data_IF_972803869004
#
_entry.id   IF_972803869004
#
_cell.length_a   1.000
_cell.length_b   1.000
_cell.length_c   1.000
_cell.angle_alpha   90.00
_cell.angle_beta   90.00
_cell.angle_gamma   90.00
#
_symmetry.space_group_name_H-M   'P 1'
#
loop_
_entity.id
_entity.type
_entity.pdbx_description
1 polymer ?
#
# COMPACT_ATOMS: atom_id res chain seq x y z
N UNK A 1 -31.01 15.38 41.74
CA UNK A 1 -31.05 14.26 42.77
C UNK A 1 -29.62 13.75 42.38
N UNK A 2 -28.59 13.84 43.26
CA UNK A 2 -27.31 13.29 42.93
C UNK A 2 -27.03 12.41 43.97
N UNK A 3 -25.97 11.07 43.34
CA UNK A 3 -25.83 9.93 43.89
C UNK A 3 -24.06 9.79 43.41
N UNK A 4 -23.32 10.24 44.20
CA UNK A 4 -22.12 9.97 44.31
C UNK A 4 -21.56 8.67 44.85
N UNK A 5 -21.17 7.98 44.31
CA UNK A 5 -20.10 6.84 45.07
C UNK A 5 -19.17 6.89 44.83
N UNK A 6 -18.52 6.75 46.22
CA UNK A 6 -16.78 6.38 46.30
C UNK A 6 -16.48 5.39 46.61
N UNK A 7 -15.81 4.68 45.76
CA UNK A 7 -14.96 2.91 45.91
C UNK A 7 -13.56 3.41 46.34
N UNK A 8 -13.26 3.08 47.60
CA UNK A 8 -11.95 3.19 48.28
C UNK A 8 -11.44 1.70 47.95
N UNK A 9 -10.14 1.39 47.16
CA UNK A 9 -9.36 0.45 47.18
C UNK A 9 -8.55 0.27 48.27
N UNK A 10 -8.55 -0.83 48.99
CA UNK A 10 -7.68 -1.09 49.93
C UNK A 10 -5.98 -2.13 49.65
N UNK A 11 -5.43 -1.40 50.14
CA UNK A 11 -3.60 -1.79 50.09
C UNK A 11 -3.92 -2.79 50.83
N UNK A 12 -3.79 -4.25 50.63
CA UNK A 12 -2.87 -4.77 51.23
C UNK A 12 -1.62 -5.55 50.75
N UNK A 13 -0.78 -5.15 51.76
CA UNK A 13 0.46 -5.75 51.32
C UNK A 13 0.89 -7.03 52.02
N UNK A 14 1.46 -8.11 51.29
CA UNK A 14 1.75 -9.47 51.98
C UNK A 14 3.54 -9.70 51.50
N UNK A 15 4.13 -9.86 52.08
CA UNK A 15 5.82 -10.06 52.25
C UNK A 15 6.32 -11.59 52.29
N UNK A 16 7.46 -12.23 51.37
CA UNK A 16 7.85 -12.89 51.53
C UNK A 16 7.41 -14.27 50.71
N UNK A 17 8.44 -15.17 49.83
CA UNK A 17 9.44 -15.53 50.08
C UNK A 17 10.62 -16.13 48.98
N UNK A 18 11.38 -16.10 49.01
CA UNK A 18 11.94 -16.84 48.50
C UNK A 18 12.43 -18.17 47.71
N UNK A 19 12.13 -19.34 46.63
CA UNK A 19 12.92 -20.40 46.60
C UNK A 19 13.10 -20.22 44.75
N UNK A 20 14.57 -20.19 45.80
CA UNK A 20 15.34 -20.31 44.00
C UNK A 20 14.85 -21.79 43.07
N UNK A 21 14.11 -22.18 42.12
CA UNK A 21 14.34 -22.96 41.59
C UNK A 21 15.28 -22.85 40.05
N UNK A 22 15.94 -23.74 39.66
CA UNK A 22 17.26 -23.56 38.74
C UNK A 22 16.45 -24.22 38.06
N UNK A 23 15.72 -23.86 36.80
CA UNK A 23 15.37 -24.46 35.79
C UNK A 23 16.19 -24.38 34.55
N UNK A 24 16.49 -25.87 33.75
CA UNK A 24 17.59 -25.37 32.90
C UNK A 24 16.84 -25.06 31.54
N UNK A 25 17.71 -24.06 30.84
CA UNK A 25 17.30 -23.30 29.91
C UNK A 25 17.26 -24.31 28.31
N UNK A 26 16.05 -25.04 28.76
CA UNK A 26 15.62 -25.10 27.09
C UNK A 26 15.38 -24.01 26.04
N UNK A 27 16.76 -24.09 25.37
CA UNK A 27 16.71 -22.71 24.24
C UNK A 27 15.45 -23.74 22.82
N UNK A 28 14.51 -23.60 23.05
CA UNK A 28 13.36 -23.44 21.83
C UNK A 28 13.88 -22.57 20.93
N UNK A 29 14.71 -22.79 20.00
CA UNK A 29 14.61 -22.09 18.62
C UNK A 29 13.36 -22.14 18.05
N UNK A 30 13.22 -20.62 18.36
CA UNK A 30 11.93 -20.43 17.23
C UNK A 30 12.41 -20.08 16.02
N UNK A 31 12.21 -21.47 15.28
CA UNK A 31 12.07 -20.69 13.72
C UNK A 31 11.24 -20.10 13.66
N UNK A 32 11.54 -18.63 13.74
CA UNK A 32 10.84 -17.53 12.96
C UNK A 32 10.76 -17.71 11.56
N UNK A 33 9.28 -18.03 11.12
CA UNK A 33 9.24 -18.52 9.57
C UNK A 33 8.95 -16.77 9.25
N UNK A 34 10.08 -15.88 8.79
CA UNK A 34 9.83 -14.79 8.36
C UNK A 34 9.20 -14.74 7.04
N UNK A 35 8.15 -14.71 6.95
CA UNK A 35 7.04 -14.33 5.98
C UNK A 35 7.83 -12.69 5.51
N UNK A 36 8.44 -13.28 4.00
CA UNK A 36 9.12 -12.13 3.63
C UNK A 36 8.10 -11.28 2.86
N UNK A 37 7.93 -10.08 3.88
CA UNK A 37 7.47 -9.11 3.84
C UNK A 37 8.91 -8.42 2.91
N UNK A 38 9.21 -8.53 1.89
CA UNK A 38 10.59 -7.27 1.37
C UNK A 38 9.76 -5.85 1.63
N UNK A 39 10.85 -5.40 2.58
CA UNK A 39 10.72 -4.00 3.06
C UNK A 39 10.40 -3.12 1.92
N UNK A 40 8.99 -2.60 1.44
CA UNK A 40 8.62 -2.06 0.19
C UNK A 40 9.83 -0.66 0.14
N UNK A 41 10.55 -0.69 -0.57
CA UNK A 41 11.10 0.09 -0.99
C UNK A 41 10.96 1.57 -0.62
N UNK A 42 11.20 2.68 -0.37
CA UNK A 42 10.82 3.83 -0.31
C UNK A 42 10.85 3.84 -1.91
N UNK A 43 9.84 4.89 -2.22
CA UNK A 43 8.98 4.89 -3.85
C UNK A 43 8.95 6.36 -4.00
N UNK A 44 9.92 7.16 -4.64
CA UNK A 44 9.81 8.42 -5.22
C UNK A 44 8.22 9.03 -5.21
N UNK A 45 7.47 9.58 -4.99
CA UNK A 45 6.46 10.32 -5.34
C UNK A 45 6.84 10.66 -6.97
N UNK A 46 6.12 10.67 -8.07
CA UNK A 46 6.13 10.46 -9.57
C UNK A 46 5.12 10.80 -10.00
N UNK A 47 4.78 11.39 -11.58
CA UNK A 47 3.75 11.20 -12.45
C UNK A 47 3.90 9.68 -13.09
N UNK A 48 4.51 9.28 -12.68
CA UNK A 48 4.89 7.41 -13.60
C UNK A 48 5.85 6.80 -12.99
N UNK A 49 5.68 5.32 -12.94
CA UNK A 49 6.99 4.32 -12.49
C UNK A 49 6.68 3.18 -13.33
N UNK A 50 7.83 2.45 -13.52
CA UNK A 50 8.58 1.26 -14.46
C UNK A 50 8.91 0.51 -14.19
N UNK A 51 8.37 -0.57 -14.00
CA UNK A 51 9.40 -1.79 -13.82
C UNK A 51 9.74 -2.74 -15.22
N UNK A 52 10.51 -3.76 -15.17
CA UNK A 52 10.83 -4.83 -15.82
C UNK A 52 10.32 -6.20 -15.72
N UNK A 53 10.23 -6.85 -16.24
CA UNK A 53 9.82 -8.28 -16.15
C UNK A 53 10.72 -9.37 -16.33
N UNK A 54 11.69 -9.24 -15.88
CA UNK A 54 12.97 -10.55 -16.04
C UNK A 54 12.20 -11.31 -15.39
N UNK A 55 12.39 -12.28 -16.26
CA UNK A 55 12.31 -13.96 -15.65
C UNK A 55 14.00 -14.18 -14.62
N UNK A 56 13.87 -14.52 -13.35
CA UNK A 56 15.06 -14.72 -12.18
C UNK A 56 15.21 -16.10 -13.32
N UNK A 57 16.36 -16.26 -13.89
CA UNK A 57 17.08 -17.04 -14.37
C UNK A 57 17.80 -18.23 -12.81
N UNK A 58 17.12 -18.98 -12.50
CA UNK A 58 17.77 -19.84 -11.00
C UNK A 58 19.10 -20.21 -12.15
N UNK A 59 20.32 -19.45 -10.87
CA UNK A 59 21.52 -20.51 -10.40
C UNK A 59 21.66 -21.00 -11.08
N UNK A 60 22.32 -21.38 -12.34
CA UNK A 60 23.20 -21.84 -13.48
C UNK A 60 23.64 -20.37 -14.33
N UNK A 61 24.53 -20.10 -13.94
CA UNK A 61 25.85 -19.47 -14.18
C UNK A 61 26.13 -19.17 -15.58
N UNK A 62 24.61 -18.85 -16.16
CA UNK A 62 24.85 -18.51 -17.63
C UNK A 62 23.89 -17.20 -17.65
N UNK A 63 23.53 -16.09 -17.61
CA UNK A 63 22.28 -15.30 -17.40
C UNK A 63 22.57 -14.98 -18.67
N UNK A 64 21.40 -15.52 -19.27
CA UNK A 64 20.93 -14.81 -20.81
C UNK A 64 19.71 -13.69 -20.62
N UNK A 65 20.35 -12.62 -20.75
CA UNK A 65 19.03 -11.62 -20.51
C UNK A 65 18.18 -12.20 -21.79
N UNK A 66 16.59 -12.84 -21.55
CA UNK A 66 16.40 -12.42 -22.77
C UNK A 66 15.20 -11.38 -23.35
N UNK A 67 15.96 -11.74 -24.16
CA UNK A 67 15.75 -10.67 -25.17
C UNK A 67 14.56 -9.96 -25.53
N UNK A 68 13.77 -10.02 -24.87
CA UNK A 68 12.16 -9.80 -24.56
C UNK A 68 11.37 -9.50 -23.44
N UNK A 69 12.37 -9.54 -22.18
CA UNK A 69 11.84 -8.67 -20.96
C UNK A 69 10.74 -8.17 -21.34
N UNK A 70 9.44 -8.28 -20.90
CA UNK A 70 8.83 -7.13 -20.64
C UNK A 70 9.05 -5.80 -19.68
N UNK A 71 8.10 -4.64 -20.21
CA UNK A 71 8.18 -3.42 -19.72
C UNK A 71 6.57 -3.11 -19.17
N UNK A 72 6.62 -2.79 -17.85
CA UNK A 72 5.07 -2.23 -17.65
C UNK A 72 5.76 -0.90 -17.10
N UNK A 73 4.78 0.18 -17.63
CA UNK A 73 4.88 1.03 -17.26
C UNK A 73 3.66 1.74 -16.63
N UNK A 74 2.82 2.39 -15.22
CA UNK A 74 2.28 3.18 -14.87
C UNK A 74 2.34 4.80 -15.11
N UNK A 75 1.11 5.35 -15.27
CA UNK A 75 1.04 6.64 -15.24
C UNK A 75 0.12 7.22 -14.40
N UNK A 76 0.46 7.77 -13.67
CA UNK A 76 -0.95 8.64 -12.55
C UNK A 76 -2.06 9.67 -13.31
N UNK A 77 -2.97 9.38 -13.42
CA UNK A 77 -3.86 10.39 -13.81
C UNK A 77 -4.44 10.93 -12.14
N UNK A 78 -3.54 12.36 -11.83
CA UNK A 78 -3.94 13.00 -10.71
C UNK A 78 -5.61 13.02 -9.93
N UNK A 79 -5.21 13.13 -9.03
CA UNK A 79 -7.09 13.19 -8.23
C UNK A 79 -7.31 14.86 -8.67
N UNK A 80 -8.61 14.82 -8.71
CA UNK A 80 -8.81 16.25 -9.46
C UNK A 80 -10.60 16.17 -8.86
N UNK A 81 -11.27 16.98 -8.37
CA UNK A 81 -12.68 17.06 -8.43
C UNK A 81 -13.60 17.52 -9.79
N UNK A 82 -14.14 16.35 -9.63
CA UNK A 82 -15.22 16.65 -11.09
C UNK A 82 -16.78 17.21 -10.72
N UNK A 83 -17.50 17.50 -11.52
CA UNK A 83 -18.76 18.42 -11.25
C UNK A 83 -19.61 17.15 -10.68
N UNK A 84 -20.67 17.74 -9.62
CA UNK A 84 -20.99 17.00 -8.92
C UNK A 84 -20.57 16.50 -7.62
N UNK A 85 -19.35 16.65 -7.09
CA UNK A 85 -18.49 16.76 -5.83
C UNK A 85 -18.30 14.69 -5.87
N UNK A 86 -17.63 15.03 -7.19
CA UNK A 86 -16.86 13.11 -7.35
C UNK A 86 -15.40 14.05 -7.38
N UNK A 87 -14.16 13.51 -6.17
CA UNK A 87 -12.91 13.15 -6.51
C UNK A 87 -12.66 11.92 -7.49
N UNK A 88 -12.14 11.73 -8.71
CA UNK A 88 -11.83 11.15 -10.13
C UNK A 88 -10.33 11.37 -9.80
N UNK A 89 -9.60 9.48 -9.50
CA UNK A 89 -8.35 9.58 -9.91
C UNK A 89 -8.06 7.86 -10.62
N UNK A 90 -6.99 7.88 -11.37
CA UNK A 90 -6.51 6.92 -11.81
C UNK A 90 -5.22 6.48 -12.23
N UNK A 91 -5.15 5.37 -13.15
CA UNK A 91 -3.11 4.97 -13.56
C UNK A 91 -3.82 4.07 -14.67
N UNK A 92 -3.00 4.59 -15.93
CA UNK A 92 -2.88 4.39 -16.93
C UNK A 92 -1.92 3.08 -16.91
N UNK A 93 -2.11 2.39 -17.70
CA UNK A 93 -1.20 0.88 -17.61
C UNK A 93 -0.42 0.79 -18.81
N UNK A 94 0.83 0.29 -18.91
CA UNK A 94 1.00 -0.17 -20.55
C UNK A 94 2.31 -1.00 -20.36
N UNK A 95 2.12 -1.94 -20.46
CA UNK A 95 3.06 -3.07 -20.74
C UNK A 95 3.74 -3.21 -22.33
N UNK A 96 4.27 -3.71 -22.38
CA UNK A 96 5.16 -4.27 -23.43
C UNK A 96 6.07 -5.50 -23.63
N UNK A 97 6.41 -6.04 -24.82
CA UNK A 97 7.17 -7.81 -24.12
C UNK A 97 6.30 -8.54 -24.18
N UNK A 98 7.03 -9.31 -23.22
CA UNK A 98 6.30 -10.69 -22.90
C UNK A 98 5.67 -11.43 -21.69
N UNK A 99 5.46 -11.98 -21.23
CA UNK A 99 5.13 -12.42 -19.54
C UNK A 99 4.67 -11.72 -18.60
N UNK A 100 4.09 -10.27 -18.78
CA UNK A 100 2.95 -9.71 -18.33
C UNK A 100 1.72 -9.93 -18.13
N UNK A 101 1.50 -11.05 -18.72
CA UNK A 101 0.02 -11.43 -18.49
C UNK A 101 -0.18 -12.88 -17.24
N UNK A 102 -1.18 -12.57 -16.60
CA UNK A 102 -2.61 -12.29 -16.70
C UNK A 102 -2.04 -11.02 -16.13
N UNK A 103 -2.79 -9.35 -16.43
CA UNK A 103 -2.56 -7.99 -15.94
C UNK A 103 -3.42 -7.40 -15.56
N UNK A 104 -3.13 -7.14 -14.18
CA UNK A 104 -4.03 -6.23 -13.31
C UNK A 104 -3.42 -5.27 -12.63
N UNK A 105 -4.28 -4.14 -12.45
CA UNK A 105 -3.58 -3.11 -11.28
C UNK A 105 -4.72 -2.73 -10.14
N UNK A 106 -4.24 -1.80 -9.41
CA UNK A 106 -4.86 -1.88 -8.25
C UNK A 106 -4.81 -0.44 -7.81
N UNK A 107 -5.30 0.33 -7.75
CA UNK A 107 -5.16 2.28 -7.14
C UNK A 107 -5.86 2.03 -5.62
N UNK A 108 -5.16 3.09 -5.27
CA UNK A 108 -5.75 3.76 -3.72
C UNK A 108 -5.36 5.21 -3.91
N UNK A 109 -6.84 5.49 -3.11
CA UNK A 109 -6.79 7.09 -2.79
C UNK A 109 -5.97 7.30 -1.69
N UNK A 110 -5.01 8.09 -1.22
CA UNK A 110 -4.87 8.33 0.43
C UNK A 110 -4.59 9.98 0.79
N UNK A 111 -5.47 9.82 1.45
CA UNK A 111 -5.10 11.43 2.20
C UNK A 111 -4.21 11.85 3.15
N UNK A 112 -3.50 12.87 3.31
CA UNK A 112 -2.63 12.94 4.76
C UNK A 112 -3.65 13.42 5.58
N UNK A 113 -2.96 12.91 6.96
CA UNK A 113 -3.36 13.27 8.28
C UNK A 113 -2.45 13.64 9.11
N UNK A 114 -1.65 14.47 9.89
CA UNK A 114 -1.30 15.03 11.03
C UNK A 114 0.15 14.85 10.22
N UNK A 115 1.16 14.98 9.64
CA UNK A 115 2.71 15.08 9.17
C UNK A 115 2.69 14.06 8.47
N UNK A 116 2.66 13.66 7.79
CA UNK A 116 2.86 12.69 6.26
C UNK A 116 2.35 11.01 6.73
N UNK A 117 1.29 11.08 7.64
CA UNK A 117 0.73 10.08 8.05
C UNK A 117 -0.69 10.02 6.65
N UNK A 118 -0.38 8.56 6.08
CA UNK A 118 -1.47 8.46 4.62
C UNK A 118 -2.31 7.59 4.79
N UNK A 119 -3.50 7.99 5.19
CA UNK A 119 -4.73 7.07 5.25
C UNK A 119 -5.42 6.35 4.15
N UNK A 120 -5.93 5.10 3.95
CA UNK A 120 -6.38 4.83 2.09
C UNK A 120 -7.72 5.34 2.13
N UNK A 121 -8.10 6.11 2.12
CA UNK A 121 -10.14 6.50 1.86
C UNK A 121 -10.71 5.98 0.56
N UNK A 122 -10.06 5.78 -0.04
CA UNK A 122 -10.75 4.79 -1.68
C UNK A 122 -9.76 4.10 -2.10
N UNK A 123 -10.40 2.50 -2.87
CA UNK A 123 -9.63 1.46 -3.14
C UNK A 123 -10.34 1.04 -4.44
N UNK A 124 -9.89 1.07 -5.60
CA UNK A 124 -9.88 0.27 -6.86
C UNK A 124 -9.02 -0.37 -7.37
N UNK A 125 -9.60 -1.62 -8.08
CA UNK A 125 -8.96 -2.47 -8.91
C UNK A 125 -9.67 -2.92 -9.97
N UNK A 126 -9.02 -3.55 -11.17
CA UNK A 126 -9.07 -4.40 -12.35
C UNK A 126 -8.56 -4.65 -12.76
N UNK A 127 -8.85 -6.16 -13.44
CA UNK A 127 -8.54 -6.69 -14.65
C UNK A 127 -8.29 -6.36 -16.00
N UNK A 128 -7.07 -6.00 -16.43
CA UNK A 128 -6.47 -5.36 -17.97
C UNK A 128 -5.76 -6.22 -18.63
N UNK A 129 -7.29 -7.13 -19.08
CA UNK A 129 -6.79 -8.40 -20.08
C UNK A 129 -6.24 -8.50 -21.52
N UNK A 130 -6.15 -7.19 -22.12
CA UNK A 130 -5.94 -7.11 -23.55
C UNK A 130 -4.94 -6.40 -24.19
N UNK A 131 -4.14 -6.57 -25.03
CA UNK A 131 -3.09 -5.50 -25.19
C UNK A 131 -2.54 -4.93 -24.45
N UNK A 132 -2.11 -5.56 -23.66
CA UNK A 132 -1.01 -4.96 -22.37
C UNK A 132 -1.31 -2.87 -21.79
N UNK A 133 -2.50 -3.09 -22.45
CA UNK A 133 -2.59 -1.51 -21.75
C UNK A 133 -4.38 -1.49 -21.26
N UNK A 134 -4.34 -0.62 -20.35
CA UNK A 134 -5.43 -0.11 -20.03
C UNK A 134 -5.37 1.02 -18.95
N UNK A 135 -6.73 1.12 -18.09
CA UNK A 135 -7.15 2.15 -17.16
C UNK A 135 -7.83 1.88 -15.73
N UNK A 136 -7.10 2.44 -14.78
CA UNK A 136 -7.83 2.17 -13.58
C UNK A 136 -8.22 3.39 -13.24
N UNK A 137 -9.67 3.44 -13.12
CA UNK A 137 -10.37 4.72 -12.69
C UNK A 137 -10.86 4.48 -11.30
N UNK A 138 -10.79 5.39 -10.19
CA UNK A 138 -11.33 5.29 -9.05
C UNK A 138 -12.65 6.51 -8.94
N UNK A 139 -13.18 6.50 -8.10
CA UNK A 139 -14.54 7.92 -7.85
C UNK A 139 -14.46 7.57 -6.29
N UNK A 140 -14.85 8.36 -5.86
CA UNK A 140 -14.88 9.25 -4.30
C UNK A 140 -16.02 9.84 -4.33
N UNK A 141 -16.82 10.31 -3.10
CA UNK A 141 -17.69 11.42 -2.72
C UNK A 141 -16.66 11.87 -2.03
N UNK A 142 -16.76 13.39 -2.65
CA UNK A 142 -16.28 14.63 -2.03
C UNK A 142 -17.71 15.89 -1.68
N UNK A 143 -17.06 15.90 -0.03
CA UNK A 143 -17.89 16.50 0.86
C UNK A 143 -16.95 18.26 0.38
N UNK A 144 -17.75 18.92 0.35
CA UNK A 144 -17.23 20.67 0.35
C UNK A 144 -16.34 20.65 1.74
N UNK A 145 -15.55 21.43 1.78
CA UNK A 145 -14.52 21.88 2.35
C UNK A 145 -13.68 23.23 2.53
N UNK A 146 -13.61 24.14 3.96
CA UNK A 146 -12.92 25.79 2.84
C UNK A 146 -11.30 25.20 3.62
N UNK A 147 -11.25 24.03 3.76
CA UNK A 147 -9.82 24.03 4.81
C UNK A 147 -9.13 23.17 3.72
N UNK A 148 -9.34 22.45 2.57
CA UNK A 148 -9.00 21.26 1.60
C UNK A 148 -8.20 20.68 2.44
N UNK A 149 -8.10 19.56 1.63
CA UNK A 149 -6.86 18.06 2.02
C UNK A 149 -5.70 18.01 0.64
N UNK A 150 -4.77 17.33 0.88
CA UNK A 150 -3.76 16.69 0.39
C UNK A 150 -4.23 15.00 0.30
N UNK A 151 -4.18 15.22 -1.12
CA UNK A 151 -4.41 13.74 -1.68
C UNK A 151 -3.20 12.79 -2.36
N UNK A 152 -2.92 11.61 -2.71
CA UNK A 152 -2.17 11.18 -3.10
C UNK A 152 -2.42 9.49 -3.60
N UNK A 153 -1.91 9.17 -5.16
CA UNK A 153 -2.35 7.69 -5.72
C UNK A 153 -1.62 6.59 -4.99
N UNK A 154 -1.70 5.36 -4.84
CA UNK A 154 -0.93 4.92 -4.43
C UNK A 154 -1.62 3.31 -5.40
N UNK A 155 -0.12 3.48 -6.37
CA UNK A 155 -0.32 2.29 -7.24
C UNK A 155 0.32 1.17 -7.61
N UNK A 156 -0.52 0.05 -7.74
CA UNK A 156 0.00 -1.19 -7.90
C UNK A 156 -0.08 -1.93 -9.64
N UNK A 157 0.59 -2.44 -9.92
CA UNK A 157 0.58 -3.12 -11.18
C UNK A 157 1.07 -4.53 -11.34
N UNK A 158 -0.23 -5.95 -11.16
CA UNK A 158 0.57 -7.12 -11.36
C UNK A 158 0.50 -7.57 -12.85
N UNK A 159 1.71 -7.93 -13.10
CA UNK A 159 1.70 -8.53 -14.59
C UNK A 159 2.57 -9.58 -14.44
N UNK A 160 1.81 -10.53 -15.08
CA UNK A 160 2.17 -12.18 -14.70
C UNK A 160 2.46 -12.34 -12.94
N UNK A 161 3.92 -13.02 -12.75
CA UNK A 161 4.23 -13.82 -11.58
C UNK A 161 4.72 -11.77 -10.99
N UNK A 162 4.86 -11.01 -11.70
CA UNK A 162 5.77 -10.09 -11.58
C UNK A 162 4.80 -8.05 -10.72
N UNK A 163 5.20 -7.54 -9.77
CA UNK A 163 4.66 -6.79 -9.43
C UNK A 163 5.53 -5.09 -9.71
N UNK A 164 4.73 -4.31 -9.71
CA UNK A 164 5.38 -2.91 -9.65
C UNK A 164 4.55 -1.88 -8.88
N UNK A 165 5.01 -0.79 -7.83
CA UNK A 165 4.81 0.07 -7.32
C UNK A 165 4.84 1.56 -7.83
N UNK A 166 4.17 2.37 -7.28
CA UNK A 166 4.70 3.88 -7.44
C UNK A 166 3.09 4.42 -6.31
N UNK A 167 3.87 5.67 -6.39
CA UNK A 167 3.27 6.81 -5.57
C UNK A 167 3.15 8.08 -6.25
N UNK A 168 1.41 8.56 -6.42
CA UNK A 168 1.79 9.64 -7.58
C UNK A 168 2.31 11.16 -6.54
N UNK A 169 2.60 12.47 -6.81
CA UNK A 169 2.88 13.58 -6.22
C UNK A 169 1.24 13.95 -5.82
N UNK A 170 1.46 14.48 -4.65
CA UNK A 170 0.68 14.95 -3.82
C UNK A 170 -0.36 16.68 -4.51
N UNK A 171 -1.78 16.37 -4.25
CA UNK A 171 -2.28 17.72 -5.02
C UNK A 171 -3.29 17.96 -3.85
N UNK A 172 -3.35 19.15 -3.89
CA UNK A 172 -4.16 19.88 -2.85
C UNK A 172 -5.65 19.83 -3.45
N UNK A 173 -6.82 19.81 -2.73
CA UNK A 173 -8.06 19.89 -3.19
C UNK A 173 -9.13 20.09 -2.31
N UNK A 174 -10.05 21.48 -2.85
CA UNK A 174 -10.72 21.70 -1.58
C UNK A 174 -12.15 20.45 -1.47
N UNK A 175 -12.05 19.34 -0.71
CA UNK A 175 -12.43 18.14 -0.95
C UNK A 175 -12.56 17.19 0.40
N UNK A 176 -13.07 16.79 0.87
CA UNK A 176 -12.88 15.91 1.95
C UNK A 176 -13.94 14.64 1.30
N UNK A 177 -13.47 13.64 1.46
CA UNK A 177 -13.77 11.93 1.27
C UNK A 177 -14.08 11.52 2.53
N UNK A 178 -15.52 10.97 2.27
CA UNK A 178 -16.16 10.56 3.64
C UNK A 178 -16.60 8.76 3.12
#
# INVERSE_FOLDING_TARGET
MSIKTRSTCAVVATVLSALALSCPLASATSTEISEGSSPRAEVEPGDSFTFTLDEETSNDGISTRSLNAGVCTGTFANPQVEAGGILAYGLHVRCTGTGFLPLSAKIRLQEEHLGAVYETVDETSRNLTEGGYGFVRGEAICGPTTSGHDYRIDGEIFAGEHRGFGVSKEVHLPCNVH
#
